data_IF_736703638199
#
_entry.id   IF_736703638199
#
_cell.length_a   1.000
_cell.length_b   1.000
_cell.length_c   1.000
_cell.angle_alpha   90.00
_cell.angle_beta   90.00
_cell.angle_gamma   90.00
#
_symmetry.space_group_name_H-M   'P 1'
#
loop_
_entity.id
_entity.type
_entity.pdbx_description
1 polymer ?
#
# COMPACT_ATOMS: atom_id res chain seq x y z
N UNK A 1 9.54 -40.16 61.61
CA UNK A 1 8.83 -42.04 61.22
C UNK A 1 8.16 -41.93 60.37
N UNK A 2 8.71 -42.29 59.06
CA UNK A 2 9.45 -43.30 58.20
C UNK A 2 7.96 -45.18 58.49
N UNK A 3 7.41 -45.39 57.34
CA UNK A 3 8.73 -45.58 55.88
C UNK A 3 7.11 -45.89 54.92
N UNK A 4 7.76 -46.11 53.76
CA UNK A 4 7.98 -47.23 53.16
C UNK A 4 6.63 -48.35 52.80
N UNK A 5 6.22 -48.19 51.96
CA UNK A 5 6.38 -49.80 50.99
C UNK A 5 5.04 -49.79 49.95
N UNK A 6 5.37 -49.39 48.52
CA UNK A 6 5.83 -50.32 47.43
C UNK A 6 4.62 -52.09 47.14
N UNK A 7 3.76 -51.74 45.83
CA UNK A 7 3.36 -52.72 45.29
C UNK A 7 2.68 -52.99 45.58
N UNK A 8 1.57 -53.46 44.55
CA UNK A 8 0.96 -54.52 44.40
C UNK A 8 0.05 -54.08 42.88
N UNK A 9 1.38 -54.54 41.95
CA UNK A 9 0.58 -55.02 40.22
C UNK A 9 -0.21 -56.13 40.25
N UNK A 10 -2.04 -56.12 40.35
CA UNK A 10 -2.45 -57.02 39.72
C UNK A 10 -3.44 -56.83 38.55
N UNK A 11 -2.63 -58.09 37.63
CA UNK A 11 -3.02 -58.61 36.77
C UNK A 11 -4.64 -58.46 36.49
N UNK A 12 -5.15 -57.89 35.27
CA UNK A 12 -6.24 -57.92 34.56
C UNK A 12 -5.49 -57.66 33.27
N UNK A 13 -5.25 -58.71 32.42
CA UNK A 13 -5.27 -59.37 30.87
C UNK A 13 -6.49 -59.39 31.00
N UNK A 14 -7.57 -58.48 29.97
CA UNK A 14 -8.98 -58.85 29.73
C UNK A 14 -9.01 -57.93 28.02
N UNK A 15 -8.94 -58.59 27.22
CA UNK A 15 -9.32 -58.17 26.18
C UNK A 15 -10.87 -58.08 25.92
N UNK A 16 -11.19 -56.74 25.96
CA UNK A 16 -12.57 -56.81 25.49
C UNK A 16 -12.27 -55.43 24.66
N UNK A 17 -12.28 -55.71 23.51
CA UNK A 17 -12.48 -54.84 22.25
C UNK A 17 -13.47 -53.72 22.24
N UNK A 18 -13.52 -52.71 23.33
CA UNK A 18 -14.41 -51.49 23.49
C UNK A 18 -14.98 -51.22 22.08
N UNK A 19 -15.98 -51.63 21.78
CA UNK A 19 -16.58 -50.73 20.49
C UNK A 19 -16.45 -49.55 20.34
N UNK A 20 -16.07 -48.64 21.34
CA UNK A 20 -16.21 -47.06 21.61
C UNK A 20 -14.57 -46.72 20.91
N UNK A 21 -13.48 -47.52 20.87
CA UNK A 21 -12.30 -47.19 20.38
C UNK A 21 -12.46 -47.88 19.11
N UNK A 22 -13.37 -48.85 17.88
CA UNK A 22 -13.30 -48.77 16.85
C UNK A 22 -14.07 -48.03 16.11
N UNK A 23 -14.96 -47.37 16.95
CA UNK A 23 -16.01 -45.93 16.69
C UNK A 23 -14.75 -44.85 16.15
N UNK A 24 -14.36 -44.25 17.52
CA UNK A 24 -13.37 -43.60 17.71
C UNK A 24 -12.35 -43.23 16.41
N UNK A 25 -11.83 -44.58 16.42
CA UNK A 25 -10.56 -44.64 15.27
C UNK A 25 -11.01 -44.29 13.72
N UNK A 26 -12.57 -44.55 13.85
CA UNK A 26 -13.81 -44.80 12.38
C UNK A 26 -13.70 -43.29 12.17
N UNK A 27 -14.18 -42.40 13.69
CA UNK A 27 -14.44 -40.96 13.24
C UNK A 27 -13.56 -40.51 13.01
N UNK A 28 -12.19 -40.50 13.67
CA UNK A 28 -10.82 -39.86 13.12
C UNK A 28 -10.20 -40.26 12.05
N UNK A 29 -10.61 -41.47 12.05
CA UNK A 29 -10.29 -41.52 10.28
C UNK A 29 -11.06 -41.15 9.20
N UNK A 30 -12.28 -40.76 8.90
CA UNK A 30 -13.19 -40.14 8.19
C UNK A 30 -13.01 -38.63 8.71
N UNK A 31 -12.82 -38.12 9.55
CA UNK A 31 -12.20 -36.55 9.66
C UNK A 31 -11.14 -36.31 9.36
N UNK A 32 -9.51 -37.06 8.95
CA UNK A 32 -8.52 -36.98 8.53
C UNK A 32 -8.61 -36.89 6.90
N UNK A 33 -9.51 -38.16 6.56
CA UNK A 33 -9.65 -38.33 4.94
C UNK A 33 -10.48 -37.16 4.13
N UNK A 34 -11.34 -36.12 5.32
CA UNK A 34 -11.79 -35.13 4.99
C UNK A 34 -11.57 -33.71 5.07
N UNK A 35 -10.17 -33.90 5.87
CA UNK A 35 -9.15 -33.28 5.94
C UNK A 35 -8.17 -32.70 4.92
N UNK A 36 -7.76 -33.93 4.44
CA UNK A 36 -6.82 -34.20 3.26
C UNK A 36 -7.15 -33.89 1.44
N UNK A 37 -8.78 -33.60 1.81
CA UNK A 37 -9.46 -33.52 -0.05
C UNK A 37 -10.25 -32.27 0.14
N UNK A 38 -10.00 -31.18 1.01
CA UNK A 38 -10.49 -29.91 1.29
C UNK A 38 -9.37 -28.89 1.06
N UNK A 39 -8.40 -28.61 1.04
CA UNK A 39 -7.47 -27.66 1.08
C UNK A 39 -7.46 -27.78 -0.38
N UNK A 40 -8.27 -26.80 -1.05
CA UNK A 40 -8.45 -26.26 -2.73
C UNK A 40 -9.67 -25.51 -3.08
N UNK A 41 -9.59 -24.37 -1.71
CA UNK A 41 -10.76 -23.72 -1.74
C UNK A 41 -10.53 -22.33 -1.53
N UNK A 42 -9.21 -21.83 -2.20
CA UNK A 42 -8.68 -20.39 -2.65
C UNK A 42 -8.97 -20.37 -3.90
N UNK A 43 -9.47 -19.10 -4.07
CA UNK A 43 -9.80 -18.49 -5.11
C UNK A 43 -8.97 -17.86 -6.37
N UNK A 44 -8.69 -18.95 -7.71
CA UNK A 44 -8.14 -18.57 -8.60
C UNK A 44 -9.02 -17.98 -9.56
N UNK A 45 -8.91 -17.20 -10.21
CA UNK A 45 -10.22 -16.59 -11.02
C UNK A 45 -10.27 -17.56 -12.55
N UNK A 46 -8.99 -18.22 -12.82
CA UNK A 46 -8.98 -19.34 -14.02
C UNK A 46 -10.12 -20.46 -13.32
N UNK A 47 -9.89 -20.93 -12.14
CA UNK A 47 -11.16 -22.15 -11.73
C UNK A 47 -12.18 -21.58 -11.59
N UNK A 48 -13.11 -20.45 -11.17
CA UNK A 48 -14.24 -19.68 -10.91
C UNK A 48 -14.62 -20.14 -12.54
N UNK A 49 -13.84 -18.83 -13.61
CA UNK A 49 -14.47 -19.05 -14.74
C UNK A 49 -14.32 -20.47 -15.67
N UNK A 50 -13.79 -21.41 -15.61
CA UNK A 50 -13.48 -22.74 -15.88
C UNK A 50 -15.23 -23.11 -15.24
N UNK A 51 -15.06 -23.32 -13.88
CA UNK A 51 -16.82 -24.00 -13.54
C UNK A 51 -17.78 -23.43 -13.98
N UNK A 52 -17.56 -22.28 -14.28
CA UNK A 52 -18.47 -21.17 -14.99
C UNK A 52 -19.16 -21.90 -16.82
N UNK A 53 -17.72 -22.15 -17.31
CA UNK A 53 -17.92 -22.26 -18.48
C UNK A 53 -17.67 -24.02 -18.56
N UNK A 54 -17.92 -24.89 -17.68
CA UNK A 54 -18.56 -26.24 -17.79
C UNK A 54 -19.72 -26.18 -16.76
N UNK A 55 -20.50 -25.65 -16.34
CA UNK A 55 -21.86 -25.14 -15.82
C UNK A 55 -22.36 -24.67 -17.48
N UNK A 56 -22.23 -24.19 -18.25
CA UNK A 56 -22.53 -23.36 -19.45
C UNK A 56 -22.21 -24.49 -20.44
N UNK A 57 -21.29 -25.63 -20.44
CA UNK A 57 -21.01 -26.45 -21.70
C UNK A 57 -21.70 -27.62 -21.13
N UNK A 58 -22.28 -27.91 -19.71
CA UNK A 58 -23.07 -29.42 -19.36
C UNK A 58 -24.39 -28.94 -19.70
N UNK A 59 -24.75 -27.88 -19.65
CA UNK A 59 -25.90 -27.19 -19.86
C UNK A 59 -26.57 -27.42 -21.24
N UNK A 60 -25.90 -27.03 -21.96
CA UNK A 60 -25.49 -27.42 -23.41
C UNK A 60 -26.13 -28.78 -24.31
N UNK A 61 -25.42 -29.65 -23.03
CA UNK A 61 -25.21 -31.52 -23.45
C UNK A 61 -26.18 -31.76 -22.86
N UNK A 62 -26.80 -31.61 -21.67
CA UNK A 62 -28.07 -32.05 -21.17
C UNK A 62 -29.60 -32.08 -21.73
N UNK A 63 -29.41 -30.56 -22.47
CA UNK A 63 -31.14 -30.15 -22.52
C UNK A 63 -31.69 -30.64 -23.85
N UNK A 64 -31.90 -31.63 -23.96
CA UNK A 64 -32.65 -31.96 -25.48
C UNK A 64 -33.99 -33.20 -24.94
N UNK A 65 -34.69 -32.72 -23.71
CA UNK A 65 -35.66 -33.61 -23.20
C UNK A 65 -36.56 -32.21 -22.05
N UNK A 66 -36.30 -31.35 -21.67
CA UNK A 66 -37.34 -30.78 -20.97
C UNK A 66 -38.14 -29.44 -21.65
N UNK A 67 -39.14 -29.33 -21.42
CA UNK A 67 -40.05 -28.20 -22.33
C UNK A 67 -39.84 -26.97 -20.97
N UNK A 68 -39.82 -26.59 -21.37
CA UNK A 68 -39.92 -24.37 -20.48
C UNK A 68 -39.35 -24.66 -19.58
N UNK A 69 -38.02 -24.26 -18.72
CA UNK A 69 -37.74 -23.22 -18.33
C UNK A 69 -37.10 -22.05 -18.38
N UNK A 70 -37.20 -21.28 -18.38
CA UNK A 70 -36.77 -19.74 -18.60
C UNK A 70 -35.85 -19.42 -17.26
N UNK A 71 -34.60 -19.88 -17.70
CA UNK A 71 -33.09 -19.36 -17.01
C UNK A 71 -33.26 -18.27 -17.71
N UNK A 72 -33.00 -17.18 -16.78
CA UNK A 72 -32.72 -15.58 -17.42
C UNK A 72 -31.57 -15.48 -16.62
N UNK A 73 -30.45 -16.27 -16.94
CA UNK A 73 -29.05 -16.24 -15.68
C UNK A 73 -28.12 -14.98 -15.56
N UNK A 74 -28.78 -14.22 -17.10
CA UNK A 74 -28.10 -12.44 -17.06
C UNK A 74 -29.11 -11.48 -16.10
N UNK A 75 -30.33 -11.74 -15.73
CA UNK A 75 -31.06 -11.06 -14.84
C UNK A 75 -30.51 -10.89 -13.25
N UNK A 76 -29.74 -12.13 -12.84
CA UNK A 76 -29.62 -12.50 -11.71
C UNK A 76 -27.99 -11.77 -11.04
N UNK A 77 -27.43 -11.76 -12.09
CA UNK A 77 -25.78 -10.90 -12.39
C UNK A 77 -25.92 -9.47 -12.64
N UNK A 78 -27.27 -9.40 -13.42
CA UNK A 78 -26.80 -7.87 -13.55
C UNK A 78 -27.34 -7.28 -12.30
N UNK A 79 -28.02 -7.81 -11.37
CA UNK A 79 -27.96 -6.89 -10.07
C UNK A 79 -26.93 -7.23 -9.06
N UNK A 80 -26.31 -8.09 -8.83
CA UNK A 80 -25.37 -8.62 -8.31
C UNK A 80 -23.69 -7.73 -8.88
N UNK A 81 -23.55 -7.55 -10.40
CA UNK A 81 -22.60 -7.13 -11.08
C UNK A 81 -22.42 -5.84 -10.59
N UNK A 82 -23.64 -5.22 -10.88
CA UNK A 82 -23.43 -3.23 -10.62
C UNK A 82 -23.40 -2.33 -9.23
N UNK A 83 -23.73 -3.72 -8.48
CA UNK A 83 -23.34 -2.96 -6.70
C UNK A 83 -22.04 -2.79 -6.42
N UNK A 84 -21.11 -3.12 -7.54
CA UNK A 84 -19.27 -2.88 -7.24
C UNK A 84 -18.86 -1.39 -7.76
N UNK A 85 -19.68 -0.22 -8.02
CA UNK A 85 -19.44 0.91 -8.70
C UNK A 85 -19.46 2.29 -7.95
N UNK A 86 -19.59 1.93 -6.48
CA UNK A 86 -19.33 3.01 -5.76
C UNK A 86 -18.17 3.00 -4.44
N UNK A 87 -17.78 4.19 -4.68
CA UNK A 87 -16.50 3.89 -3.66
C UNK A 87 -17.06 4.00 -3.02
N UNK A 88 -17.01 2.97 -1.35
CA UNK A 88 -17.80 2.89 -0.41
C UNK A 88 -18.51 4.22 0.61
N UNK A 89 -19.38 4.13 1.02
CA UNK A 89 -20.03 5.73 1.90
C UNK A 89 -19.16 4.99 3.21
N UNK A 90 -18.98 3.87 3.27
CA UNK A 90 -17.93 4.15 4.33
C UNK A 90 -17.08 3.82 4.49
N UNK A 91 -15.79 3.96 3.72
CA UNK A 91 -14.90 4.59 3.34
C UNK A 91 -14.79 6.37 3.27
N UNK A 92 -15.71 7.09 3.18
CA UNK A 92 -16.32 8.37 3.07
C UNK A 92 -16.48 9.05 4.28
N UNK A 93 -17.21 7.70 5.24
CA UNK A 93 -17.70 7.90 6.70
C UNK A 93 -16.10 7.82 7.40
N UNK A 94 -15.52 6.69 7.46
CA UNK A 94 -14.12 6.69 8.42
C UNK A 94 -13.49 7.97 7.67
N UNK A 95 -13.07 8.55 6.33
CA UNK A 95 -12.11 9.59 6.47
C UNK A 95 -13.04 10.64 6.86
N UNK A 96 -14.17 11.04 6.99
CA UNK A 96 -14.84 12.40 7.52
C UNK A 96 -14.47 12.30 9.31
N UNK A 97 -14.69 11.32 10.02
CA UNK A 97 -14.57 10.78 11.30
C UNK A 97 -12.99 10.92 11.96
N UNK A 98 -11.71 11.11 10.55
CA UNK A 98 -10.43 10.74 10.70
C UNK A 98 -9.93 12.43 10.42
N UNK A 99 -10.80 13.29 9.99
CA UNK A 99 -10.73 14.54 9.68
C UNK A 99 -11.31 15.35 10.53
N UNK A 100 -12.24 14.66 11.14
CA UNK A 100 -13.23 15.48 12.01
C UNK A 100 -12.00 15.94 13.58
N UNK A 101 -11.52 14.10 13.23
CA UNK A 101 -10.31 13.88 14.68
C UNK A 101 -9.70 15.26 14.39
N UNK A 102 -8.96 15.06 13.55
CA UNK A 102 -7.49 15.94 12.79
C UNK A 102 -7.94 17.50 12.87
N UNK A 103 -9.30 17.92 13.09
CA UNK A 103 -9.75 19.53 13.72
C UNK A 103 -10.23 20.26 12.11
N UNK A 104 -10.75 19.34 11.47
CA UNK A 104 -11.19 19.78 9.84
C UNK A 104 -12.52 19.00 9.76
N UNK A 105 -13.75 19.61 10.45
CA UNK A 105 -15.05 19.76 11.04
C UNK A 105 -15.82 19.76 9.64
N UNK A 106 -17.11 19.48 9.32
CA UNK A 106 -17.96 20.14 8.06
C UNK A 106 -17.63 19.70 6.50
N UNK A 107 -17.11 18.72 6.66
CA UNK A 107 -16.63 18.29 5.09
C UNK A 107 -17.52 17.10 4.85
N UNK A 108 -18.55 17.32 3.77
CA UNK A 108 -19.77 16.45 3.30
C UNK A 108 -19.22 15.56 2.03
N UNK A 109 -19.49 14.55 1.98
CA UNK A 109 -19.25 13.44 0.70
C UNK A 109 -18.64 13.87 -0.44
N UNK A 110 -18.74 14.89 -0.80
CA UNK A 110 -18.45 15.49 -2.07
C UNK A 110 -17.28 16.21 -1.65
N UNK A 111 -17.33 17.35 -0.94
CA UNK A 111 -16.02 17.68 -0.62
C UNK A 111 -14.65 16.55 -0.28
N UNK A 112 -15.05 15.32 0.42
CA UNK A 112 -14.37 14.33 0.85
C UNK A 112 -13.84 13.46 -0.64
N UNK A 113 -15.03 13.58 -1.52
CA UNK A 113 -14.68 12.72 -3.01
C UNK A 113 -13.30 13.70 -3.87
N UNK A 114 -13.53 15.02 -3.57
CA UNK A 114 -12.68 16.22 -4.33
C UNK A 114 -11.43 15.97 -3.56
N UNK A 115 -11.42 16.41 -2.17
CA UNK A 115 -9.91 16.18 -1.34
C UNK A 115 -9.14 14.88 -2.17
N UNK A 116 -10.15 13.74 -2.04
CA UNK A 116 -9.09 12.46 -2.58
C UNK A 116 -8.63 12.69 -4.19
N UNK A 117 -9.67 13.03 -5.14
CA UNK A 117 -9.12 13.21 -6.49
C UNK A 117 -8.20 13.68 -6.70
N UNK A 118 -8.00 15.12 -6.01
CA UNK A 118 -6.58 15.42 -6.03
C UNK A 118 -5.65 15.32 -4.84
N UNK A 119 -5.66 13.76 -4.32
CA UNK A 119 -4.31 13.07 -3.81
C UNK A 119 -4.62 13.69 -2.34
N UNK A 120 -5.49 14.43 -1.82
CA UNK A 120 -5.69 14.86 -1.03
C UNK A 120 -6.33 14.21 0.71
N UNK A 121 -5.80 12.94 1.09
CA UNK A 121 -6.61 12.00 2.20
C UNK A 121 -6.25 12.16 3.58
N UNK A 122 -7.10 11.43 4.54
CA UNK A 122 -6.69 11.60 6.01
C UNK A 122 -5.16 11.25 6.55
N UNK A 123 -5.10 10.08 6.19
CA UNK A 123 -3.55 9.53 6.02
C UNK A 123 -2.59 10.56 5.33
N UNK A 124 -2.46 10.98 4.17
CA UNK A 124 -1.61 11.95 3.55
C UNK A 124 -1.68 12.85 4.80
N UNK A 125 -2.79 13.80 5.15
CA UNK A 125 -2.53 14.78 6.11
C UNK A 125 -1.63 14.61 7.65
N UNK A 126 -2.47 13.71 7.76
CA UNK A 126 -1.91 12.89 9.14
C UNK A 126 -0.47 12.34 8.62
N UNK A 127 0.00 12.29 7.94
CA UNK A 127 1.51 12.35 7.99
C UNK A 127 1.98 13.06 7.39
N UNK A 128 1.81 14.26 6.82
CA UNK A 128 2.63 15.70 6.96
C UNK A 128 2.32 15.85 8.47
N UNK A 129 1.64 16.09 9.05
CA UNK A 129 1.50 16.79 10.68
C UNK A 129 2.40 16.03 11.17
N UNK A 130 2.39 14.59 11.37
CA UNK A 130 3.33 13.64 11.71
C UNK A 130 5.00 14.55 11.50
N UNK A 131 5.59 14.91 10.34
CA UNK A 131 6.59 15.47 10.64
C UNK A 131 6.84 16.99 10.63
N UNK A 132 5.77 17.49 11.67
CA UNK A 132 6.49 18.59 12.33
C UNK A 132 5.30 20.06 11.85
N UNK A 133 4.53 19.49 10.53
CA UNK A 133 3.45 20.69 10.28
C UNK A 133 2.41 20.37 10.69
N UNK A 134 1.76 20.75 12.06
CA UNK A 134 0.99 20.22 12.54
C UNK A 134 0.05 21.33 12.75
N UNK A 135 0.29 22.54 11.85
CA UNK A 135 -0.93 23.43 11.56
C UNK A 135 -1.15 23.51 10.11
N UNK A 136 -1.17 22.57 9.59
CA UNK A 136 -1.66 21.98 7.90
C UNK A 136 -3.43 22.51 8.05
N UNK A 137 -3.45 23.16 6.98
CA UNK A 137 -4.94 23.58 6.68
C UNK A 137 -5.19 22.84 5.22
N UNK A 138 -6.58 22.85 5.52
CA UNK A 138 -6.88 21.73 4.21
C UNK A 138 -5.89 22.51 2.70
N UNK A 139 -6.24 24.01 2.77
CA UNK A 139 -5.91 24.38 1.76
C UNK A 139 -4.14 24.16 1.64
N UNK A 140 -3.56 24.17 2.36
CA UNK A 140 -2.18 23.65 2.31
C UNK A 140 -1.88 22.50 2.21
N UNK A 141 -2.87 21.45 2.34
CA UNK A 141 -2.68 20.39 2.25
C UNK A 141 -3.23 19.95 0.47
N UNK A 142 -3.77 21.25 0.41
CA UNK A 142 -4.47 20.89 -1.45
C UNK A 142 -3.15 21.59 -2.36
N UNK A 143 -2.08 22.68 -2.21
CA UNK A 143 -1.29 23.66 -2.28
C UNK A 143 0.17 22.70 -2.49
N UNK A 144 0.04 21.26 -1.33
CA UNK A 144 1.30 20.43 -1.32
C UNK A 144 0.88 19.29 -2.57
N UNK A 145 -0.04 19.19 -2.11
CA UNK A 145 -0.66 18.16 -3.35
C UNK A 145 -1.04 17.87 -4.59
N UNK A 146 -1.03 19.43 -5.25
CA UNK A 146 -1.02 20.11 -6.38
C UNK A 146 0.58 20.42 -7.03
N UNK A 147 1.27 20.51 -6.17
CA UNK A 147 2.87 20.24 -6.24
C UNK A 147 3.52 19.17 -6.41
N UNK A 148 2.77 17.91 -6.41
CA UNK A 148 3.33 16.54 -6.14
C UNK A 148 4.13 16.47 -5.60
N UNK A 149 4.13 16.89 -4.29
CA UNK A 149 4.33 16.53 -2.72
C UNK A 149 3.68 15.40 -1.74
N UNK A 150 4.67 14.65 -1.89
CA UNK A 150 3.75 13.63 -1.24
C UNK A 150 5.16 13.84 0.37
N UNK A 151 4.49 13.12 1.46
CA UNK A 151 5.17 12.96 2.92
C UNK A 151 6.20 12.53 2.68
N UNK A 152 6.83 11.13 1.74
CA UNK A 152 7.98 10.91 1.88
C UNK A 152 9.13 11.91 1.20
N UNK A 153 8.54 12.39 0.30
CA UNK A 153 9.59 13.68 0.20
C UNK A 153 10.31 14.82 0.89
N UNK A 154 8.88 14.96 1.62
CA UNK A 154 9.37 16.18 2.93
C UNK A 154 9.84 15.19 3.94
N UNK A 155 9.74 14.31 4.38
CA UNK A 155 10.49 13.14 5.03
C UNK A 155 12.14 13.05 4.97
N UNK A 156 12.52 12.54 3.54
CA UNK A 156 13.50 12.40 3.35
C UNK A 156 14.28 13.91 3.14
N UNK A 157 13.79 15.03 2.72
CA UNK A 157 14.54 16.31 2.57
C UNK A 157 14.55 16.82 3.69
N UNK A 158 13.67 16.68 4.78
CA UNK A 158 14.29 16.96 6.32
C UNK A 158 15.33 16.21 6.81
N UNK A 159 15.32 14.86 6.16
CA UNK A 159 16.53 13.69 6.62
C UNK A 159 17.66 14.10 6.29
N UNK A 160 17.83 15.06 4.94
CA UNK A 160 19.13 15.59 4.43
C UNK A 160 19.01 17.02 4.72
N UNK A 161 18.31 17.16 5.54
CA UNK A 161 18.97 18.46 6.38
C UNK A 161 18.71 19.80 6.27
N UNK A 162 17.20 19.69 5.27
CA UNK A 162 16.46 20.61 4.93
C UNK A 162 14.93 21.11 5.51
N UNK A 163 15.17 21.61 6.66
CA UNK A 163 14.56 21.89 7.44
C UNK A 163 13.59 23.63 6.54
N UNK A 164 12.50 23.28 6.17
CA UNK A 164 11.79 24.31 5.49
C UNK A 164 10.23 24.63 5.41
N UNK A 165 9.93 25.85 5.20
CA UNK A 165 8.60 25.97 5.21
C UNK A 165 7.63 25.27 4.17
N UNK A 166 6.82 24.54 4.59
CA UNK A 166 6.06 24.31 2.94
C UNK A 166 5.53 24.72 1.90
N UNK A 167 6.15 26.59 1.87
CA UNK A 167 6.33 27.54 0.43
C UNK A 167 7.55 27.09 -0.04
N UNK A 168 8.23 26.87 0.61
CA UNK A 168 9.79 26.58 0.34
C UNK A 168 9.94 25.10 -0.62
N UNK A 169 9.04 24.09 0.32
CA UNK A 169 8.80 22.72 -0.21
C UNK A 169 8.21 22.79 -1.64
N UNK A 170 7.19 23.76 -1.06
CA UNK A 170 6.17 23.98 -2.92
C UNK A 170 7.61 24.75 -4.09
N UNK A 171 7.97 25.51 -3.45
CA UNK A 171 8.90 26.39 -4.42
C UNK A 171 10.34 25.14 -5.09
N UNK A 172 10.75 23.96 -4.38
CA UNK A 172 11.60 23.08 -5.02
C UNK A 172 11.00 22.69 -5.73
N UNK A 173 9.75 21.91 -5.47
CA UNK A 173 9.12 21.11 -5.99
C UNK A 173 8.81 21.90 -7.61
N UNK A 174 7.91 22.72 -7.81
CA UNK A 174 7.93 23.27 -9.01
C UNK A 174 9.08 23.91 -9.59
N UNK A 175 10.51 23.80 -9.17
CA UNK A 175 11.81 23.72 -9.77
C UNK A 175 11.99 22.67 -10.32
N UNK A 176 11.22 21.44 -9.94
CA UNK A 176 12.11 20.33 -10.55
C UNK A 176 12.61 19.33 -9.38
N UNK A 177 13.36 20.15 -8.21
CA UNK A 177 14.24 19.95 -7.65
C UNK A 177 13.54 18.47 -6.83
N UNK A 178 14.70 17.54 -6.70
CA UNK A 178 13.72 15.76 -6.00
C UNK A 178 15.14 15.27 -4.76
N UNK A 179 14.06 14.53 -4.08
CA UNK A 179 15.04 14.40 -2.78
C UNK A 179 16.00 13.14 -3.26
N UNK A 180 15.75 12.59 -4.64
CA UNK A 180 16.81 11.71 -4.94
C UNK A 180 17.97 12.66 -5.58
N UNK A 181 17.61 13.55 -6.50
CA UNK A 181 18.39 14.77 -7.09
C UNK A 181 19.73 15.20 -5.92
N UNK A 182 18.79 15.66 -4.63
CA UNK A 182 18.91 16.12 -3.96
C UNK A 182 20.43 15.50 -2.53
N UNK A 183 20.04 14.03 -2.51
CA UNK A 183 20.69 12.90 -1.86
C UNK A 183 21.85 13.01 -3.04
N UNK A 184 21.96 12.53 -4.26
CA UNK A 184 23.26 12.11 -4.85
C UNK A 184 24.24 13.64 -5.42
N UNK A 185 23.49 14.55 -5.27
CA UNK A 185 24.58 15.80 -5.14
C UNK A 185 25.17 15.90 -3.33
N UNK A 186 24.76 15.59 -2.26
CA UNK A 186 25.42 15.36 -1.06
C UNK A 186 26.14 14.36 -1.17
N UNK A 187 25.97 12.88 -1.92
CA UNK A 187 26.87 11.97 -2.31
C UNK A 187 28.19 12.30 -2.84
N UNK A 188 28.22 13.40 -3.70
CA UNK A 188 29.13 13.77 -4.48
C UNK A 188 29.82 14.88 -3.79
N UNK A 189 29.85 14.76 -2.25
CA UNK A 189 30.37 16.17 -1.29
C UNK A 189 29.69 17.25 -1.11
N UNK A 190 28.52 17.84 -1.64
CA UNK A 190 28.29 19.53 -1.78
C UNK A 190 27.36 18.65 -0.66
N UNK A 191 27.00 18.55 0.47
CA UNK A 191 26.25 18.80 1.69
C UNK A 191 25.35 20.24 2.58
N UNK A 192 25.91 21.19 1.94
CA UNK A 192 25.89 22.70 2.39
C UNK A 192 25.42 23.57 1.29
N UNK A 193 24.54 22.63 0.76
CA UNK A 193 23.78 23.30 -0.74
C UNK A 193 22.59 23.85 -0.36
N UNK A 194 22.33 24.96 -0.39
CA UNK A 194 20.97 25.73 -0.27
C UNK A 194 20.17 25.47 -0.79
N UNK A 195 18.72 26.19 -0.77
CA UNK A 195 17.26 25.62 -1.62
C UNK A 195 17.36 26.72 -2.61
N UNK A 196 17.76 27.58 -2.64
CA UNK A 196 18.18 28.73 -3.95
C UNK A 196 18.97 28.16 -5.04
N UNK A 197 20.43 27.13 -4.22
CA UNK A 197 21.14 26.96 -5.22
C UNK A 197 20.58 25.39 -5.60
N UNK A 198 19.61 24.89 -5.03
CA UNK A 198 19.16 23.25 -5.60
C UNK A 198 18.34 23.83 -7.06
N UNK A 199 17.33 25.02 -6.27
CA UNK A 199 16.89 25.62 -7.28
C UNK A 199 17.54 25.78 -8.94
N UNK A 200 18.58 26.54 -8.30
CA UNK A 200 18.87 27.42 -9.74
C UNK A 200 19.94 26.35 -10.61
N UNK A 201 20.60 25.21 -9.78
CA UNK A 201 20.93 23.81 -10.27
C UNK A 201 19.51 23.13 -11.39
N UNK A 202 18.87 22.82 -10.68
CA UNK A 202 17.51 22.59 -11.59
C UNK A 202 17.22 23.35 -12.95
N UNK A 203 17.27 24.68 -12.40
CA UNK A 203 16.99 25.24 -13.59
C UNK A 203 17.63 25.38 -15.53
N UNK A 204 18.89 25.42 -14.80
CA UNK A 204 20.38 25.08 -15.60
C UNK A 204 20.24 24.01 -16.14
N UNK A 205 19.74 23.10 -15.83
CA UNK A 205 19.63 21.11 -16.27
C UNK A 205 20.69 20.92 -15.72
N UNK A 206 21.60 21.20 -14.23
CA UNK A 206 22.67 21.14 -14.20
C UNK A 206 22.67 19.17 -13.46
N UNK A 207 22.97 17.93 -13.77
CA UNK A 207 23.39 16.80 -13.69
C UNK A 207 24.47 16.74 -13.07
N UNK A 208 24.17 15.72 -12.36
CA UNK A 208 25.04 14.90 -11.20
C UNK A 208 25.87 14.66 -11.95
N UNK A 209 25.73 13.56 -13.21
CA UNK A 209 27.03 13.31 -13.94
C UNK A 209 27.68 14.29 -14.80
N UNK A 210 27.39 15.65 -14.57
CA UNK A 210 28.16 16.53 -15.09
C UNK A 210 29.60 16.60 -13.99
N UNK A 211 28.37 16.89 -12.86
CA UNK A 211 29.39 17.29 -11.85
C UNK A 211 30.59 15.80 -11.72
N UNK A 212 30.45 14.82 -11.39
CA UNK A 212 31.12 13.36 -11.49
C UNK A 212 32.32 14.09 -12.42
N UNK A 213 31.60 14.35 -14.18
CA UNK A 213 32.65 14.76 -15.03
C UNK A 213 33.73 15.77 -14.56
N UNK A 214 33.67 16.69 -13.94
CA UNK A 214 34.16 17.76 -13.53
C UNK A 214 35.23 17.58 -12.49
N UNK A 215 34.95 16.79 -11.48
CA UNK A 215 35.41 16.12 -10.28
C UNK A 215 36.58 14.95 -10.94
N UNK A 216 36.69 14.40 -11.90
CA UNK A 216 37.34 13.88 -12.70
C UNK A 216 38.61 14.48 -13.33
N UNK A 217 37.66 15.59 -13.67
CA UNK A 217 39.22 16.58 -14.85
C UNK A 217 39.81 17.36 -13.80
N UNK A 218 39.18 18.03 -12.81
CA UNK A 218 39.43 19.05 -12.09
C UNK A 218 40.00 18.41 -10.75
N UNK A 219 39.91 17.21 -10.05
CA UNK A 219 39.98 17.23 -8.77
C UNK A 219 38.70 17.23 -7.76
N UNK A 220 38.74 16.19 -6.71
CA UNK A 220 37.57 15.97 -6.18
C UNK A 220 36.47 17.14 -5.51
N UNK A 221 37.43 18.50 -5.17
CA UNK A 221 36.97 19.26 -4.43
C UNK A 221 36.65 20.63 -5.31
N UNK A 222 36.29 20.30 -6.63
CA UNK A 222 35.44 21.29 -7.41
C UNK A 222 34.33 22.69 -6.88
N UNK A 223 34.66 23.88 -5.98
CA UNK A 223 33.96 24.35 -5.81
C UNK A 223 32.25 24.31 -6.32
N UNK A 224 30.73 24.07 -6.32
CA UNK A 224 29.73 24.55 -6.58
C UNK A 224 29.28 25.43 -7.61
N UNK A 225 30.14 26.41 -7.26
CA UNK A 225 30.19 27.79 -8.07
C UNK A 225 30.45 28.05 -8.92
N UNK A 226 31.55 26.70 -9.32
CA UNK A 226 32.36 26.95 -10.15
C UNK A 226 31.84 25.68 -11.84
N UNK A 227 31.32 24.66 -11.02
CA UNK A 227 30.53 23.76 -11.49
C UNK A 227 29.11 24.50 -12.43
N UNK A 228 28.47 25.09 -11.29
CA UNK A 228 27.39 26.24 -11.70
C UNK A 228 27.70 27.17 -13.36
N UNK A 229 28.99 27.46 -12.94
CA UNK A 229 29.42 28.95 -13.91
C UNK A 229 29.86 27.92 -14.94
N UNK A 230 30.40 26.94 -14.94
CA UNK A 230 30.56 26.07 -16.47
C UNK A 230 29.61 25.67 -17.16
N UNK A 231 28.39 25.47 -16.35
CA UNK A 231 26.69 24.81 -17.43
C UNK A 231 26.51 26.04 -17.88
N UNK A 232 26.30 26.91 -17.31
CA UNK A 232 25.82 28.50 -17.66
C UNK A 232 26.70 28.60 -19.26
N UNK A 233 27.81 28.83 -18.91
CA UNK A 233 29.22 29.23 -19.72
C UNK A 233 28.59 28.16 -20.99
N UNK A 234 28.41 27.00 -20.59
CA UNK A 234 28.35 26.23 -22.13
C UNK A 234 26.80 25.34 -22.71
N UNK A 235 26.05 26.78 -22.05
CA UNK A 235 24.74 26.91 -22.92
C UNK A 235 24.45 27.51 -23.78
#
# INVERSE_FOLDING_TARGET
MESRNKNFKNNLKGSGDDPLDDFLSRAERKNSEKTEKKEMAGGNPGRTIFLVIVIVLFGSYFFKGIGNISLNPFNAISQTAFSIQQPSEDLLNRMNNRMVEMGYPDLNHDDLRELRSQGVTATYISNVRALGFTELTLEDALRLANANITSTFLAMMIELGYDLSLDEYIQLRRAGVTAHYTSNVHDLGYRDVTPEQLIRMQRIGLTTSLIERLQQERGQDVPLEDVIRHRISNQ
#
